data_IF_866938929060
#
_entry.id   IF_866938929060
#
_cell.length_a   1.000
_cell.length_b   1.000
_cell.length_c   1.000
_cell.angle_alpha   90.00
_cell.angle_beta   90.00
_cell.angle_gamma   90.00
#
_symmetry.space_group_name_H-M   'P 1'
#
loop_
_entity.id
_entity.type
_entity.pdbx_description
1 polymer ?
#
# COMPACT_ATOMS: atom_id res chain seq x y z
N UNK A 1 3.66 17.73 -10.88
CA UNK A 1 4.54 16.73 -10.55
C UNK A 1 4.94 15.04 -10.59
N UNK A 2 5.60 14.64 -11.13
CA UNK A 2 5.35 12.99 -11.58
C UNK A 2 5.89 12.12 -10.08
N UNK A 3 4.61 11.14 -10.02
CA UNK A 3 5.04 9.94 -8.91
C UNK A 3 6.57 8.97 -9.12
N UNK A 4 6.78 9.38 -8.13
CA UNK A 4 8.47 8.48 -7.85
C UNK A 4 8.11 7.01 -7.61
N UNK A 5 8.58 5.89 -7.98
CA UNK A 5 8.70 4.63 -7.63
C UNK A 5 8.72 4.82 -6.06
N UNK A 6 9.59 5.00 -5.12
CA UNK A 6 9.27 5.41 -3.72
C UNK A 6 7.93 5.72 -3.13
N UNK A 7 7.63 6.99 -3.81
CA UNK A 7 6.02 7.24 -3.46
C UNK A 7 4.67 6.39 -3.73
N UNK A 8 5.01 5.14 -4.86
CA UNK A 8 4.17 4.10 -5.17
C UNK A 8 4.56 2.98 -4.60
N UNK A 9 5.40 2.46 -3.80
CA UNK A 9 5.46 1.61 -2.70
C UNK A 9 5.02 2.20 -1.30
N UNK A 10 5.11 3.41 -0.83
CA UNK A 10 4.40 4.11 0.05
C UNK A 10 3.23 4.04 0.36
N UNK A 11 2.68 4.38 -0.96
CA UNK A 11 1.29 4.06 -1.40
C UNK A 11 0.92 2.97 -1.12
N UNK A 12 1.33 1.58 -1.71
CA UNK A 12 1.03 0.14 -1.25
C UNK A 12 0.71 -0.06 -0.30
N UNK A 13 1.65 0.60 1.18
CA UNK A 13 2.16 0.24 2.15
C UNK A 13 0.84 0.81 2.92
N UNK A 14 0.66 2.02 2.45
CA UNK A 14 -0.71 2.76 3.38
C UNK A 14 -2.03 1.93 2.80
N UNK A 15 -2.06 1.61 1.31
CA UNK A 15 -3.26 0.98 1.60
C UNK A 15 -3.91 -0.52 2.49
N UNK A 16 -2.49 -0.86 2.22
CA UNK A 16 -2.53 -2.34 2.99
C UNK A 16 -2.85 -2.06 4.53
N UNK A 17 -2.09 -0.95 5.20
CA UNK A 17 -2.59 -0.98 6.55
C UNK A 17 -3.85 -0.03 6.34
N UNK A 18 -4.46 0.43 5.68
CA UNK A 18 -6.25 0.72 5.62
C UNK A 18 -6.85 -0.48 5.55
N UNK A 19 -6.20 -1.44 4.87
CA UNK A 19 -7.29 -2.74 4.76
C UNK A 19 -7.30 -2.96 6.32
N UNK A 20 -6.47 -3.05 7.16
CA UNK A 20 -6.05 -3.93 8.36
C UNK A 20 -6.73 -2.95 9.61
N UNK A 21 -6.66 -1.86 9.16
CA UNK A 21 -7.47 -0.54 10.18
C UNK A 21 -9.18 -1.09 9.61
N UNK A 22 -9.82 -0.86 8.62
CA UNK A 22 -10.99 -1.55 8.25
C UNK A 22 -11.32 -2.57 8.78
N UNK A 23 -10.40 -3.78 8.40
CA UNK A 23 -11.15 -5.20 8.94
C UNK A 23 -10.03 -6.11 9.22
N UNK A 24 -9.15 -5.95 10.04
CA UNK A 24 -7.98 -6.61 10.82
C UNK A 24 -8.28 -8.89 10.28
N UNK A 25 -9.53 -9.10 10.68
CA UNK A 25 -9.72 -10.03 10.47
C UNK A 25 -9.87 -10.83 9.22
N UNK A 26 -10.66 -10.19 8.14
CA UNK A 26 -10.60 -10.44 6.89
C UNK A 26 -9.70 -10.15 5.85
N UNK A 27 -8.85 -8.80 6.48
CA UNK A 27 -7.78 -8.60 5.52
C UNK A 27 -6.29 -9.70 5.90
N UNK A 28 -6.64 -10.43 7.33
CA UNK A 28 -5.88 -11.08 7.74
C UNK A 28 -5.93 -12.71 6.73
N UNK A 29 -6.89 -12.69 6.93
CA UNK A 29 -7.47 -13.95 5.85
C UNK A 29 -7.19 -13.97 4.35
N UNK A 30 -7.28 -12.67 3.88
CA UNK A 30 -6.70 -12.93 2.23
C UNK A 30 -5.92 -12.44 2.39
N UNK A 31 -4.70 -11.95 2.71
CA UNK A 31 -3.10 -12.14 2.76
C UNK A 31 -2.53 -13.29 3.06
N UNK A 32 -3.10 -14.04 4.05
CA UNK A 32 -2.99 -15.48 4.49
C UNK A 32 -3.25 -17.06 3.24
N UNK A 33 -4.02 -16.06 3.08
CA UNK A 33 -4.36 -17.26 1.46
C UNK A 33 -3.30 -17.24 0.76
N UNK A 34 -3.14 -18.27 0.19
CA UNK A 34 -2.73 -19.47 -0.70
C UNK A 34 -2.34 -18.96 -2.33
N UNK A 35 -2.13 -18.23 -3.19
CA UNK A 35 -2.26 -17.58 -4.51
C UNK A 35 -2.06 -16.01 -4.04
N UNK A 36 -3.00 -15.72 -5.64
CA UNK A 36 -2.89 -14.38 -6.01
C UNK A 36 -4.30 -13.52 -5.69
N UNK A 37 -4.18 -12.38 -4.72
CA UNK A 37 -5.02 -11.17 -4.42
C UNK A 37 -4.79 -9.97 -4.53
N UNK A 38 -5.70 -9.40 -4.95
CA UNK A 38 -5.93 -7.69 -5.73
C UNK A 38 -6.33 -6.90 -4.71
N UNK A 39 -5.71 -5.58 -4.98
CA UNK A 39 -5.73 -4.23 -4.40
C UNK A 39 -6.43 -2.86 -5.70
N UNK A 40 -7.35 -2.85 -5.61
CA UNK A 40 -7.70 -1.65 -6.78
C UNK A 40 -8.30 -0.87 -5.99
N UNK A 41 -7.46 0.21 -6.50
CA UNK A 41 -8.36 1.91 -5.71
C UNK A 41 -9.01 2.61 -7.23
N UNK A 42 -9.99 3.23 -6.83
CA UNK A 42 -10.64 3.76 -8.04
C UNK A 42 -10.10 5.22 -8.18
N UNK A 43 -11.16 6.24 -9.57
CA UNK A 43 -11.33 7.34 -9.03
C UNK A 43 -11.65 8.44 -8.10
N UNK A 44 -13.08 7.64 -7.78
CA UNK A 44 -13.40 7.86 -6.63
C UNK A 44 -12.78 8.20 -4.98
N UNK A 45 -11.97 7.26 -5.11
CA UNK A 45 -10.97 7.16 -3.72
C UNK A 45 -11.55 5.82 -2.78
N UNK A 46 -12.41 4.41 -3.68
CA UNK A 46 -13.24 3.68 -3.46
C UNK A 46 -11.94 2.52 -3.45
N UNK A 47 -11.14 1.87 -2.44
CA UNK A 47 -10.35 1.32 -2.50
C UNK A 47 -11.17 -0.78 -2.08
N UNK A 48 -10.96 -1.58 -2.87
CA UNK A 48 -10.89 -3.13 -2.98
C UNK A 48 -10.16 -3.85 -2.71
N UNK A 49 -9.94 -4.54 -1.60
CA UNK A 49 -9.32 -5.93 -1.69
C UNK A 49 -9.95 -6.75 -1.88
N UNK A 50 -9.58 -7.80 -2.47
CA UNK A 50 -10.24 -8.93 -2.73
C UNK A 50 -9.14 -10.35 -3.09
N UNK A 51 -10.23 -11.64 -2.36
CA UNK A 51 -9.09 -12.53 -2.32
C UNK A 51 -10.16 -13.76 -2.58
N UNK A 52 -9.51 -14.69 -2.41
CA UNK A 52 -10.71 -15.98 -2.09
C UNK A 52 -11.16 -16.03 -0.71
N UNK A 53 -10.73 -15.59 0.08
CA UNK A 53 -11.40 -15.32 1.11
C UNK A 53 -12.29 -14.43 1.57
N UNK A 54 -12.68 -13.87 0.43
CA UNK A 54 -13.87 -12.10 0.45
C UNK A 54 -12.84 -10.85 -0.03
N UNK A 55 -13.97 -10.57 -0.31
CA UNK A 55 -14.38 -9.17 -0.75
C UNK A 55 -14.07 -7.88 0.36
N UNK A 56 -12.86 -6.86 0.66
CA UNK A 56 -13.29 -5.49 1.56
C UNK A 56 -12.84 -4.68 1.14
N UNK A 57 -14.01 -3.64 1.12
CA UNK A 57 -14.39 -2.51 0.46
C UNK A 57 -13.89 -1.13 1.68
N UNK A 58 -13.19 -0.20 1.29
CA UNK A 58 -12.86 0.70 2.20
C UNK A 58 -12.54 2.15 1.30
N UNK A 59 -12.02 3.50 2.51
CA UNK A 59 -11.75 4.24 1.62
C UNK A 59 -10.13 4.47 1.50
N UNK A 60 -9.73 4.98 0.09
CA UNK A 60 -8.48 5.05 -0.15
C UNK A 60 -8.07 6.36 0.01
N UNK A 61 -8.94 7.39 -0.50
CA UNK A 61 -8.95 8.80 -0.74
C UNK A 61 -7.91 9.66 0.20
N UNK A 62 -7.81 9.08 1.69
CA UNK A 62 -6.45 9.99 1.98
C UNK A 62 -5.23 9.70 1.58
N UNK A 63 -5.50 8.38 0.47
CA UNK A 63 -4.02 8.05 0.56
C UNK A 63 -3.65 9.25 -0.86
N UNK A 64 -4.78 9.00 -1.58
CA UNK A 64 -4.92 9.25 -2.51
C UNK A 64 -4.11 11.37 -2.82
N UNK A 65 -5.12 11.57 -1.67
CA UNK A 65 -5.11 12.69 -1.39
C UNK A 65 -3.35 13.47 -1.28
N UNK A 66 -2.68 12.37 -0.22
CA UNK A 66 -1.16 12.66 -0.12
C UNK A 66 -0.23 12.61 -1.62
N UNK A 67 -0.75 12.34 -2.90
CA UNK A 67 0.09 12.39 -3.87
C UNK A 67 0.16 13.68 -4.65
N UNK A 68 -0.86 13.98 -4.31
CA UNK A 68 -1.25 15.50 -5.00
C UNK A 68 -1.31 15.57 -6.67
N UNK A 69 -1.72 14.33 -7.81
CA UNK A 69 -1.88 13.70 -8.92
C UNK A 69 -2.78 13.83 -8.90
N UNK A 70 -3.53 13.57 -10.16
CA UNK A 70 -5.20 13.12 -10.07
C UNK A 70 -4.37 11.60 -11.14
N UNK A 71 -5.27 10.54 -10.53
CA UNK A 71 -4.83 9.17 -9.83
C UNK A 71 -5.76 8.93 -10.42
N UNK A 72 -6.05 8.06 -11.57
CA UNK A 72 -7.43 7.20 -12.68
C UNK A 72 -7.21 5.96 -12.02
N UNK A 73 -6.55 5.22 -11.80
CA UNK A 73 -6.93 3.79 -10.79
C UNK A 73 -5.52 3.44 -10.49
N UNK A 74 -5.65 2.73 -9.32
CA UNK A 74 -4.33 1.87 -8.19
C UNK A 74 -4.53 0.51 -8.38
N UNK A 75 -3.30 -0.38 -8.91
CA UNK A 75 -4.26 -1.86 -9.81
C UNK A 75 -3.04 -2.32 -8.63
N UNK A 76 -3.22 -3.11 -7.61
CA UNK A 76 -2.25 -3.92 -7.28
C UNK A 76 -2.17 -5.62 -7.20
N UNK A 77 -1.43 -6.42 -7.66
CA UNK A 77 -1.83 -7.85 -7.86
C UNK A 77 -0.61 -8.02 -6.93
N UNK A 78 -1.19 -9.07 -5.48
CA UNK A 78 -0.24 -9.56 -4.87
C UNK A 78 -0.27 -11.03 -4.64
N UNK A 79 0.68 -11.38 -4.49
CA UNK A 79 1.52 -12.83 -4.17
C UNK A 79 1.65 -13.22 -3.07
N UNK A 80 1.17 -14.45 -2.25
CA UNK A 80 2.09 -14.89 -1.21
C UNK A 80 2.83 -16.05 -1.50
N UNK A 81 4.23 -15.82 -1.28
CA UNK A 81 5.11 -16.73 -1.87
C UNK A 81 5.53 -17.83 -0.64
N UNK A 82 4.41 -17.86 0.45
CA UNK A 82 4.86 -18.69 1.03
C UNK A 82 5.88 -18.01 2.50
N UNK A 83 5.31 -18.27 3.96
CA UNK A 83 6.10 -17.84 5.10
C UNK A 83 5.82 -16.28 5.33
N UNK A 84 4.70 -16.11 4.72
CA UNK A 84 4.53 -14.24 4.41
C UNK A 84 5.01 -13.36 4.17
N UNK A 85 5.74 -13.74 3.46
CA UNK A 85 6.82 -12.72 2.19
C UNK A 85 5.85 -12.79 0.89
N UNK A 86 5.20 -11.25 0.85
CA UNK A 86 3.87 -11.12 -0.32
C UNK A 86 4.71 -10.52 -1.01
N UNK A 87 5.15 -10.73 -2.65
CA UNK A 87 5.25 -10.13 -3.76
C UNK A 87 4.27 -9.33 -4.08
N UNK A 88 4.84 -8.33 -4.86
CA UNK A 88 3.52 -7.61 -5.29
C UNK A 88 4.27 -7.28 -6.54
N UNK A 89 3.10 -6.54 -7.84
CA UNK A 89 2.88 -5.64 -8.83
C UNK A 89 1.82 -4.50 -8.83
N UNK A 90 2.52 -3.30 -8.66
CA UNK A 90 1.73 -2.37 -8.89
C UNK A 90 1.63 -1.64 -9.88
N UNK A 91 0.51 -1.24 -10.31
CA UNK A 91 0.16 -0.57 -11.63
C UNK A 91 -0.21 0.97 -11.09
N UNK A 92 0.06 1.87 -10.95
CA UNK A 92 -0.38 3.39 -10.69
C UNK A 92 -0.86 4.25 -12.27
N UNK A 93 -1.68 3.93 -12.77
CA UNK A 93 -2.32 4.75 -14.13
C UNK A 93 -2.54 6.26 -13.33
N UNK A 94 -2.19 7.27 -13.68
CA UNK A 94 -2.36 8.89 -14.20
C UNK A 94 -2.71 8.67 -15.16
N UNK A 95 -3.24 10.40 -15.22
CA UNK A 95 -3.94 10.85 -16.30
C UNK A 95 -3.59 10.57 -17.48
N UNK A 96 -2.23 10.73 -17.87
CA UNK A 96 -1.45 10.33 -19.35
C UNK A 96 -0.10 9.57 -18.68
N UNK A 97 -0.03 9.04 -17.61
CA UNK A 97 1.47 7.90 -18.23
C UNK A 97 0.93 6.97 -16.89
N UNK A 98 1.61 5.61 -17.87
CA UNK A 98 1.34 4.99 -16.30
C UNK A 98 2.49 4.03 -15.85
N UNK A 99 3.04 4.03 -14.24
CA UNK A 99 3.93 4.05 -13.76
C UNK A 99 3.74 2.25 -13.30
N UNK A 100 4.30 1.19 -13.41
CA UNK A 100 4.37 -0.01 -12.76
C UNK A 100 5.57 -0.05 -11.62
N UNK A 101 5.42 -0.73 -10.41
CA UNK A 101 6.60 -0.75 -9.87
C UNK A 101 5.64 -2.00 -9.19
N UNK A 102 7.89 -3.35 -9.06
CA UNK A 102 7.55 -4.46 -8.48
C UNK A 102 8.16 -4.51 -7.29
N UNK A 103 7.71 -5.46 -6.59
CA UNK A 103 8.30 -5.22 -4.61
C UNK A 103 7.61 -6.70 -3.93
N UNK A 104 8.50 -6.72 -2.78
CA UNK A 104 8.17 -7.51 -2.34
C UNK A 104 8.08 -7.14 -0.59
N UNK A 105 7.54 -7.87 0.43
CA UNK A 105 7.51 -7.76 1.66
C UNK A 105 7.26 -8.89 2.95
N UNK A 106 7.99 -8.36 3.88
CA UNK A 106 7.88 -9.42 4.97
C UNK A 106 6.34 -9.02 5.56
N UNK A 107 4.64 -9.57 5.81
CA UNK A 107 3.90 -9.72 5.83
C UNK A 107 3.95 -9.36 7.53
N UNK A 108 4.48 -10.06 8.44
CA UNK A 108 5.03 -9.85 9.54
C UNK A 108 5.39 -9.11 9.60
N UNK A 109 6.55 -8.86 9.64
CA UNK A 109 7.23 -7.60 9.96
C UNK A 109 7.03 -6.25 9.40
N UNK A 110 5.97 -6.05 8.14
CA UNK A 110 4.79 -5.01 7.95
C UNK A 110 3.49 -4.78 8.69
N UNK A 111 3.43 -5.91 9.80
CA UNK A 111 2.68 -5.38 10.71
C UNK A 111 2.82 -4.94 11.94
N UNK A 112 4.17 -6.22 12.27
CA UNK A 112 4.66 -6.00 13.49
C UNK A 112 5.92 -5.02 13.88
N UNK A 113 6.96 -4.43 12.97
CA UNK A 113 7.44 -3.63 12.75
C UNK A 113 7.08 -1.97 14.12
N UNK A 114 6.06 -1.96 14.31
CA UNK A 114 5.19 -0.61 15.43
C UNK A 114 3.95 -0.95 15.81
N UNK A 115 3.37 -2.17 15.78
CA UNK A 115 1.63 -2.69 16.58
C UNK A 115 1.11 -1.72 15.55
N UNK A 116 1.42 -1.56 14.18
CA UNK A 116 0.66 -1.34 12.79
C UNK A 116 1.74 -0.24 12.44
N UNK A 117 2.38 0.18 11.07
CA UNK A 117 3.65 0.94 10.81
C UNK A 117 3.44 1.83 9.95
N UNK A 118 2.09 2.60 9.79
CA UNK A 118 1.80 3.69 9.60
C UNK A 118 1.79 4.80 10.89
N UNK A 119 1.79 3.55 12.30
CA UNK A 119 1.70 4.77 13.71
C UNK A 119 2.53 5.43 14.04
N UNK A 120 4.08 5.15 13.53
CA UNK A 120 5.39 5.71 13.42
C UNK A 120 5.41 7.11 12.67
N UNK A 121 5.17 6.80 11.61
CA UNK A 121 4.82 7.33 10.55
C UNK A 121 3.47 8.75 11.01
N UNK A 122 2.48 8.57 11.46
CA UNK A 122 1.26 9.10 11.91
C UNK A 122 1.91 9.89 13.37
N UNK A 123 2.98 9.52 14.39
CA UNK A 123 4.10 10.17 15.36
C UNK A 123 4.31 11.18 14.97
N UNK A 124 5.07 10.84 14.05
CA UNK A 124 6.17 12.02 13.04
C UNK A 124 5.48 12.98 12.50
N UNK A 125 4.51 12.87 11.50
CA UNK A 125 3.74 13.45 10.82
C UNK A 125 3.04 14.87 11.73
N UNK A 126 2.92 14.68 13.28
CA UNK A 126 2.29 15.59 14.58
C UNK A 126 3.41 16.83 14.49
N UNK A 127 4.62 16.77 13.90
CA UNK A 127 5.73 17.23 14.10
C UNK A 127 6.35 17.66 12.35
N UNK A 128 5.92 17.98 11.15
CA UNK A 128 6.20 18.74 10.35
C UNK A 128 7.99 18.49 10.00
N UNK A 129 8.70 17.57 9.20
CA UNK A 129 9.73 17.82 8.57
C UNK A 129 10.43 17.33 7.31
N UNK A 130 11.20 17.56 6.67
CA UNK A 130 11.55 17.27 5.23
C UNK A 130 12.47 16.14 5.17
N UNK A 131 13.38 16.24 6.49
CA UNK A 131 14.01 14.83 6.57
C UNK A 131 13.56 13.19 6.29
N UNK A 132 12.26 12.76 6.93
CA UNK A 132 11.75 11.73 6.54
C UNK A 132 11.51 11.16 5.70
N UNK A 133 11.59 12.07 4.30
CA UNK A 133 11.30 11.34 2.89
C UNK A 133 12.83 10.71 2.71
N UNK A 134 13.94 11.36 3.16
CA UNK A 134 15.49 11.07 3.05
C UNK A 134 15.78 9.38 3.31
N UNK A 135 15.21 9.15 4.86
CA UNK A 135 15.78 8.09 5.15
C UNK A 135 14.60 6.83 4.80
N UNK A 136 13.51 7.06 4.17
CA UNK A 136 12.83 6.07 3.19
C UNK A 136 13.65 5.93 2.06
N UNK A 137 13.84 6.74 1.81
CA UNK A 137 15.07 6.77 0.54
C UNK A 137 16.52 5.77 0.29
N UNK A 138 16.91 5.78 1.40
CA UNK A 138 18.29 4.88 2.01
C UNK A 138 17.28 4.02 2.08
N UNK A 139 16.70 2.96 2.95
CA UNK A 139 15.75 2.18 2.99
C UNK A 139 16.15 1.48 1.72
N UNK A 140 15.31 2.30 1.15
CA UNK A 140 14.57 1.12 -0.23
C UNK A 140 15.35 1.58 -1.06
N UNK A 141 16.77 1.31 -1.06
CA UNK A 141 17.56 1.48 -1.86
C UNK A 141 17.90 2.29 -3.03
N UNK A 142 18.78 3.60 -2.76
CA UNK A 142 18.53 4.53 -3.17
C UNK A 142 19.79 5.41 -2.68
#
# INVERSE_FOLDING_TARGET
MSMTRAEVKITVAKLIEASYSKDKGLTTKIMAEKGSFKLTVDQSGTATLSGNAGVLTFSGTPTLEKIGIKVKRISISFENKGEMNIGYSATVNLAVISLTVNGDFDLEELITSCSGLLCSAARALKGRNRAYEAELESIMGR
#
